data_IF_895049337059
#
_entry.id   IF_895049337059
#
_cell.length_a   1.000
_cell.length_b   1.000
_cell.length_c   1.000
_cell.angle_alpha   90.00
_cell.angle_beta   90.00
_cell.angle_gamma   90.00
#
_symmetry.space_group_name_H-M   'P 1'
#
loop_
_entity.id
_entity.type
_entity.pdbx_description
1 polymer ?
#
# COMPACT_ATOMS: atom_id res chain seq x y z
N UNK A 1 -18.55 -15.89 1.50
CA UNK A 1 -18.40 -14.61 2.10
C UNK A 1 -17.47 -13.83 1.78
N UNK A 2 -18.15 -12.20 1.13
CA UNK A 2 -17.37 -11.73 0.33
C UNK A 2 -16.93 -10.84 1.77
N UNK A 3 -15.96 -10.64 1.90
CA UNK A 3 -15.09 -9.18 3.10
C UNK A 3 -15.49 -8.29 2.43
N UNK A 4 -16.55 -7.13 3.19
CA UNK A 4 -16.90 -5.98 2.62
C UNK A 4 -15.80 -5.32 3.14
N UNK A 5 -14.83 -5.18 3.82
CA UNK A 5 -13.37 -4.32 3.55
C UNK A 5 -12.55 -4.35 2.41
N UNK A 6 -12.69 -6.05 1.96
CA UNK A 6 -11.72 -6.05 0.70
C UNK A 6 -12.13 -5.56 -0.70
N UNK A 7 -14.00 -5.79 -0.53
CA UNK A 7 -14.67 -5.18 -2.09
C UNK A 7 -14.43 -3.72 -1.77
N UNK A 8 -14.18 -2.79 -0.50
CA UNK A 8 -13.88 -1.03 -0.63
C UNK A 8 -12.96 -1.27 -0.84
N UNK A 9 -11.98 -1.33 -0.53
CA UNK A 9 -10.21 -1.70 -0.94
C UNK A 9 -10.04 -1.70 -2.83
N UNK A 10 -10.96 -2.82 -2.59
CA UNK A 10 -10.76 -3.23 -4.37
C UNK A 10 -11.73 -1.77 -5.22
N UNK A 11 -12.60 -1.58 -4.94
CA UNK A 11 -13.30 -0.30 -5.21
C UNK A 11 -12.54 0.99 -5.06
N UNK A 12 -12.03 1.25 -4.28
CA UNK A 12 -11.03 2.54 -4.14
C UNK A 12 -9.66 1.90 -5.25
N UNK A 13 -8.92 0.94 -5.55
CA UNK A 13 -8.03 0.92 -6.39
C UNK A 13 -8.60 1.23 -7.82
N UNK A 14 -9.57 0.26 -8.12
CA UNK A 14 -9.66 0.33 -9.41
C UNK A 14 -10.15 2.26 -9.75
N UNK A 15 -11.35 2.95 -9.29
CA UNK A 15 -11.71 4.24 -8.80
C UNK A 15 -10.27 4.93 -9.30
N UNK A 16 -9.27 4.85 -8.27
CA UNK A 16 -7.84 5.32 -8.53
C UNK A 16 -7.15 5.22 -10.03
N UNK A 17 -7.12 3.35 -10.04
CA UNK A 17 -6.56 3.23 -11.59
C UNK A 17 -7.27 3.80 -12.98
N UNK A 18 -8.61 4.01 -13.17
CA UNK A 18 -9.52 4.45 -13.88
C UNK A 18 -8.86 5.96 -14.05
N UNK A 19 -9.05 6.71 -13.39
CA UNK A 19 -8.21 7.70 -13.42
C UNK A 19 -7.05 8.59 -14.72
N UNK A 20 -6.48 7.47 -14.08
CA UNK A 20 -5.25 6.99 -15.35
C UNK A 20 -5.32 6.26 -16.15
N UNK A 21 -6.61 6.21 -16.78
CA UNK A 21 -6.83 4.76 -17.81
C UNK A 21 -5.94 3.70 -17.50
N UNK A 22 -5.86 3.22 -16.42
CA UNK A 22 -4.98 1.99 -16.15
C UNK A 22 -3.71 2.01 -16.68
N UNK A 23 -3.30 3.26 -16.75
CA UNK A 23 -1.67 3.40 -17.33
C UNK A 23 -0.87 3.28 -15.87
N UNK A 24 -0.59 2.33 -16.27
CA UNK A 24 0.80 1.94 -14.88
C UNK A 24 2.34 3.16 -14.49
N UNK A 25 2.04 3.65 -15.86
CA UNK A 25 3.42 4.62 -15.55
C UNK A 25 3.13 5.72 -15.15
N UNK A 26 1.48 6.25 -15.45
CA UNK A 26 1.43 7.56 -15.06
C UNK A 26 0.69 7.42 -13.51
N UNK A 27 0.66 6.30 -13.26
CA UNK A 27 0.13 6.13 -11.89
C UNK A 27 1.44 5.96 -10.89
N UNK A 28 2.33 5.81 -11.62
CA UNK A 28 3.74 5.10 -10.64
C UNK A 28 4.04 7.11 -10.23
N UNK A 29 3.97 7.46 -11.16
CA UNK A 29 4.78 8.91 -11.36
C UNK A 29 3.90 9.73 -10.20
N UNK A 30 2.25 9.73 -10.46
CA UNK A 30 1.55 10.39 -9.15
C UNK A 30 1.90 10.22 -7.81
N UNK A 31 1.96 8.98 -7.55
CA UNK A 31 2.36 8.36 -6.71
C UNK A 31 3.73 8.97 -5.67
N UNK A 32 4.81 8.92 -7.31
CA UNK A 32 6.56 9.85 -6.70
C UNK A 32 6.21 10.78 -6.39
N UNK A 33 4.87 12.03 -7.04
CA UNK A 33 4.63 13.31 -6.87
C UNK A 33 4.24 13.40 -5.44
N UNK A 34 3.14 12.42 -5.12
CA UNK A 34 2.69 12.61 -3.58
C UNK A 34 3.89 11.97 -2.83
N UNK A 35 4.70 11.45 -2.75
CA UNK A 35 6.12 11.01 -1.83
C UNK A 35 6.90 12.32 -1.88
N UNK A 36 6.91 13.38 -3.04
CA UNK A 36 7.81 14.09 -2.71
C UNK A 36 7.00 15.49 -2.03
N UNK A 37 5.81 15.39 -2.17
CA UNK A 37 4.98 16.64 -1.95
C UNK A 37 4.88 16.32 0.17
N UNK A 38 4.94 15.01 0.16
CA UNK A 38 4.75 14.30 1.85
C UNK A 38 6.12 14.84 2.09
N UNK A 39 7.33 14.47 2.25
CA UNK A 39 8.61 14.93 1.73
C UNK A 39 8.71 16.84 2.32
N UNK A 40 8.30 17.50 1.46
CA UNK A 40 8.39 18.61 1.33
C UNK A 40 7.53 19.26 2.78
N UNK A 41 6.65 18.36 3.12
CA UNK A 41 5.87 18.43 4.30
C UNK A 41 6.59 18.56 5.62
N UNK A 42 7.34 17.94 5.22
CA UNK A 42 8.13 17.35 6.52
C UNK A 42 7.61 16.17 7.26
N UNK A 43 7.26 14.97 5.94
CA UNK A 43 6.70 13.15 6.62
C UNK A 43 8.16 12.77 6.44
N UNK A 44 8.20 11.78 7.07
CA UNK A 44 9.84 11.00 7.58
C UNK A 44 9.29 10.03 6.20
N UNK A 45 9.66 9.41 5.42
CA UNK A 45 9.74 8.47 4.87
C UNK A 45 11.11 7.24 5.97
N UNK A 46 10.24 6.30 6.01
CA UNK A 46 10.99 4.65 7.37
C UNK A 46 11.10 3.85 6.54
N UNK A 47 12.36 3.45 6.66
CA UNK A 47 12.97 1.74 6.04
C UNK A 47 11.80 0.93 7.07
N UNK A 48 11.38 -0.07 5.54
CA UNK A 48 11.16 -1.51 6.53
C UNK A 48 11.85 -2.03 7.34
N UNK A 49 11.86 -2.79 8.70
CA UNK A 49 12.80 -3.16 9.39
C UNK A 49 13.30 -3.72 8.66
N UNK A 50 14.67 -4.32 8.96
CA UNK A 50 15.20 -5.11 8.19
C UNK A 50 14.69 -6.52 8.80
N UNK A 51 14.62 -7.37 7.56
CA UNK A 51 13.81 -8.74 7.72
C UNK A 51 15.23 -9.57 8.54
N UNK A 52 15.21 -9.89 9.76
CA UNK A 52 15.63 -11.07 10.58
C UNK A 52 15.87 -12.02 9.76
N UNK A 53 16.64 -12.43 9.18
CA UNK A 53 16.89 -13.71 8.42
C UNK A 53 16.73 -15.06 10.23
N UNK A 54 15.72 -15.85 9.73
CA UNK A 54 15.38 -16.81 10.95
C UNK A 54 14.09 -16.75 11.75
N UNK A 55 13.06 -15.95 11.27
CA UNK A 55 11.93 -15.85 11.87
C UNK A 55 10.98 -16.79 10.82
N UNK A 56 11.29 -18.17 11.54
CA UNK A 56 10.37 -19.48 11.26
C UNK A 56 9.00 -18.98 11.40
N UNK A 57 8.27 -18.86 10.46
CA UNK A 57 6.64 -18.25 10.64
C UNK A 57 6.23 -18.30 11.90
N UNK A 58 6.07 -16.86 12.52
CA UNK A 58 5.15 -16.70 14.07
C UNK A 58 4.09 -16.14 13.34
N UNK A 59 2.99 -16.76 14.39
CA UNK A 59 1.75 -17.00 14.34
C UNK A 59 1.24 -15.72 14.08
N UNK A 60 1.95 -14.81 14.51
CA UNK A 60 1.33 -13.17 14.98
C UNK A 60 1.62 -12.46 13.86
N UNK A 61 2.43 -13.01 12.92
CA UNK A 61 2.04 -12.53 11.53
C UNK A 61 1.24 -11.60 10.77
N UNK A 62 -0.20 -12.10 11.10
CA UNK A 62 -1.45 -12.09 10.81
C UNK A 62 -1.51 -10.46 11.27
N UNK A 63 -1.11 -9.52 11.72
CA UNK A 63 -1.50 -8.11 12.43
C UNK A 63 -0.48 -7.00 11.61
N UNK A 64 -0.59 -7.33 10.50
CA UNK A 64 -0.27 -6.35 9.50
C UNK A 64 -1.02 -6.31 7.90
N UNK A 65 -2.63 -5.68 8.46
CA UNK A 65 -3.39 -6.28 7.26
C UNK A 65 -4.13 -7.67 6.69
N UNK A 66 -4.38 -8.28 7.57
CA UNK A 66 -5.10 -9.47 6.79
C UNK A 66 -5.79 -10.19 7.98
N UNK A 67 -6.78 -10.45 8.67
CA UNK A 67 -7.57 -11.46 9.23
C UNK A 67 -8.47 -11.56 8.27
N UNK A 68 -8.91 -12.38 7.91
CA UNK A 68 -10.59 -12.93 7.13
C UNK A 68 -10.47 -14.16 7.62
#
# INVERSE_FOLDING_TARGET
MKDEIIAEVRAIREAHAAKFNFDLDAIYEDIKRSEAEHLARGGKFVDPPATTPGITHSDYQKIRFGEL
#
